data_IF_016961292549
#
_entry.id   IF_016961292549
#
_cell.length_a   1.000
_cell.length_b   1.000
_cell.length_c   1.000
_cell.angle_alpha   90.00
_cell.angle_beta   90.00
_cell.angle_gamma   90.00
#
_symmetry.space_group_name_H-M   'P 1'
#
loop_
_entity.id
_entity.type
_entity.pdbx_description
1 polymer ?
#
# COMPACT_ATOMS: atom_id res chain seq x y z
N UNK A 1 7.12 22.62 -2.34
CA UNK A 1 6.27 22.61 -3.18
C UNK A 1 5.23 20.85 -2.67
N UNK A 2 3.80 21.84 -2.42
CA UNK A 2 2.88 21.37 -1.66
C UNK A 2 2.41 20.22 -2.81
N UNK A 3 2.24 18.74 -2.69
CA UNK A 3 1.20 18.24 -3.49
C UNK A 3 -0.11 18.24 -3.34
N UNK A 4 -0.88 19.25 -4.43
CA UNK A 4 -2.21 19.06 -4.44
C UNK A 4 -3.16 18.18 -3.92
N UNK A 5 -4.18 18.58 -3.46
CA UNK A 5 -5.04 17.11 -2.88
C UNK A 5 -6.03 16.25 -3.26
N UNK A 6 -6.51 16.71 -4.39
CA UNK A 6 -6.81 15.91 -5.55
C UNK A 6 -5.30 14.16 -6.24
N UNK A 7 -4.08 14.99 -6.17
CA UNK A 7 -3.16 14.09 -6.27
C UNK A 7 -3.36 13.52 -5.07
N UNK A 8 -3.40 13.40 -3.87
CA UNK A 8 -3.23 12.52 -2.46
C UNK A 8 -4.34 12.11 -2.76
N UNK A 9 -5.36 12.60 -2.87
CA UNK A 9 -6.88 11.26 -2.50
C UNK A 9 -6.59 10.09 -3.97
N UNK A 10 -6.18 10.57 -5.11
CA UNK A 10 -5.84 9.75 -6.03
C UNK A 10 -4.61 8.45 -6.32
N UNK A 11 -4.18 9.03 -5.25
CA UNK A 11 -2.56 8.55 -4.89
C UNK A 11 -3.21 7.19 -3.64
N UNK A 12 -4.14 7.47 -3.07
CA UNK A 12 -4.86 6.65 -1.97
C UNK A 12 -5.88 5.80 -2.20
N UNK A 13 -6.85 6.07 -3.60
CA UNK A 13 -7.63 5.46 -4.57
C UNK A 13 -6.60 4.42 -5.05
N UNK A 14 -5.55 4.23 -5.67
CA UNK A 14 -4.74 3.64 -6.38
C UNK A 14 -4.47 2.41 -5.21
N UNK A 15 -3.74 2.78 -4.54
CA UNK A 15 -3.21 2.31 -3.01
C UNK A 15 -4.38 0.90 -2.65
N UNK A 16 -5.68 1.48 -2.86
CA UNK A 16 -7.06 0.72 -2.10
C UNK A 16 -6.78 -0.19 -3.27
N UNK A 17 -6.96 0.34 -4.68
CA UNK A 17 -7.31 -0.99 -5.35
C UNK A 17 -5.76 -1.73 -5.71
N UNK A 18 -4.96 -1.37 -5.77
CA UNK A 18 -3.47 -2.33 -6.19
C UNK A 18 -4.14 -3.32 -4.62
N UNK A 19 -4.16 -2.97 -3.33
CA UNK A 19 -4.90 -4.04 -2.53
C UNK A 19 -5.86 -4.82 -2.45
N UNK A 20 -7.26 -4.74 -3.41
CA UNK A 20 -8.31 -5.30 -3.71
C UNK A 20 -7.57 -6.20 -4.57
N UNK A 21 -6.96 -5.70 -5.49
CA UNK A 21 -6.09 -6.93 -6.51
C UNK A 21 -5.10 -7.90 -5.30
N UNK A 22 -4.14 -7.20 -4.93
CA UNK A 22 -3.49 -8.23 -4.34
C UNK A 22 -3.62 -9.37 -3.80
N UNK A 23 -5.06 -9.11 -3.02
CA UNK A 23 -5.88 -10.08 -2.08
C UNK A 23 -6.25 -11.40 -3.11
N UNK A 24 -7.01 -10.95 -4.37
CA UNK A 24 -7.28 -12.10 -5.10
C UNK A 24 -6.39 -13.01 -5.77
N UNK A 25 -4.87 -12.29 -5.55
CA UNK A 25 -3.37 -12.63 -6.56
C UNK A 25 -3.02 -13.75 -5.08
N UNK A 26 -3.21 -13.20 -4.20
CA UNK A 26 -2.92 -14.15 -2.99
C UNK A 26 -3.23 -15.68 -2.98
N UNK A 27 -4.75 -15.44 -3.26
CA UNK A 27 -5.15 -16.90 -3.32
C UNK A 27 -4.71 -17.96 -4.12
N UNK A 28 -3.84 -17.36 -5.06
CA UNK A 28 -3.22 -18.55 -6.37
C UNK A 28 -1.98 -18.30 -5.79
N UNK A 29 -0.99 -17.87 -4.86
CA UNK A 29 0.20 -17.43 -4.27
C UNK A 29 0.54 -17.03 -5.35
N UNK A 30 0.33 -15.67 -6.06
CA UNK A 30 0.83 -14.61 -6.88
C UNK A 30 1.57 -13.52 -5.83
N UNK A 31 2.91 -13.37 -5.38
CA UNK A 31 3.39 -12.51 -4.72
C UNK A 31 4.00 -11.29 -6.01
N UNK A 32 4.06 -11.27 -6.92
CA UNK A 32 4.28 -10.26 -7.81
C UNK A 32 3.54 -9.25 -7.81
N UNK A 33 2.05 -8.62 -7.26
CA UNK A 33 1.65 -7.34 -7.15
C UNK A 33 1.77 -6.92 -5.01
N UNK A 34 2.42 -7.66 -4.56
CA UNK A 34 2.57 -7.71 -3.28
C UNK A 34 4.27 -7.04 -3.87
N UNK A 35 5.22 -7.12 -4.27
CA UNK A 35 6.08 -6.75 -4.21
C UNK A 35 6.23 -5.55 -5.25
N UNK A 36 5.44 -5.32 -6.19
CA UNK A 36 4.82 -4.15 -6.89
C UNK A 36 4.06 -2.69 -5.71
N UNK A 37 3.64 -3.59 -5.50
CA UNK A 37 2.87 -2.44 -4.10
C UNK A 37 4.43 -2.04 -3.26
N UNK A 38 4.74 -2.48 -2.84
CA UNK A 38 5.37 -2.51 -1.83
C UNK A 38 6.95 -1.51 -2.29
N UNK A 39 7.07 -1.86 -3.60
CA UNK A 39 8.17 -1.18 -3.97
C UNK A 39 7.64 0.55 -4.32
N UNK A 40 6.54 0.57 -5.46
CA UNK A 40 5.85 2.06 -5.43
C UNK A 40 5.78 2.81 -3.84
N UNK A 41 5.22 1.79 -3.24
CA UNK A 41 5.07 2.92 -1.95
C UNK A 41 6.22 3.14 -1.16
N UNK A 42 7.11 2.39 -0.76
CA UNK A 42 8.27 2.91 0.04
C UNK A 42 9.05 3.96 -0.67
N UNK A 43 8.77 4.34 -2.32
CA UNK A 43 9.33 5.19 -2.95
C UNK A 43 9.16 6.21 -3.53
N UNK A 44 7.65 6.25 -3.28
CA UNK A 44 6.59 7.58 -3.28
C UNK A 44 5.51 8.09 -2.36
N UNK A 45 5.30 7.36 -1.32
CA UNK A 45 4.11 7.68 -0.46
C UNK A 45 4.71 8.92 0.51
N UNK A 46 6.18 9.30 0.89
CA UNK A 46 6.54 10.58 0.88
C UNK A 46 6.23 11.71 -0.26
N UNK A 47 6.39 11.42 -1.41
CA UNK A 47 6.12 12.38 -2.21
C UNK A 47 4.84 12.67 -2.06
N UNK A 48 3.73 11.92 -2.04
CA UNK A 48 2.55 12.27 -1.63
C UNK A 48 1.95 12.95 -0.09
N UNK A 49 3.03 12.76 0.84
CA UNK A 49 2.66 13.00 2.05
C UNK A 49 2.17 12.24 3.28
N UNK A 50 2.45 10.62 2.37
CA UNK A 50 2.04 9.78 3.55
C UNK A 50 2.91 9.35 4.02
N UNK A 51 4.18 9.57 4.65
CA UNK A 51 5.65 8.93 4.83
C UNK A 51 5.19 7.68 5.82
N UNK A 52 4.19 7.75 6.85
CA UNK A 52 3.40 6.61 7.92
C UNK A 52 3.30 5.03 6.67
N UNK A 53 3.30 5.19 5.48
CA UNK A 53 2.80 4.43 4.37
C UNK A 53 4.35 3.67 4.19
N UNK A 54 5.28 4.56 3.96
CA UNK A 54 6.58 3.74 3.51
C UNK A 54 7.22 2.86 4.48
N UNK A 55 6.88 2.44 5.35
CA UNK A 55 7.41 1.56 5.89
C UNK A 55 6.90 0.19 6.14
N UNK A 56 5.29 0.13 5.86
CA UNK A 56 4.36 -0.61 5.49
C UNK A 56 4.68 -1.22 4.15
N UNK A 57 4.98 -0.57 3.83
CA UNK A 57 5.24 -1.11 1.57
C UNK A 57 6.73 -1.76 2.06
N UNK A 58 7.78 -1.49 2.59
CA UNK A 58 9.04 -1.83 2.61
C UNK A 58 8.65 -3.39 3.53
N UNK A 59 7.71 -3.37 4.45
CA UNK A 59 7.57 -4.47 5.26
C UNK A 59 7.07 -5.55 4.07
N UNK A 60 5.77 -5.33 3.58
CA UNK A 60 4.96 -5.86 1.91
C UNK A 60 5.92 -6.37 1.51
N UNK A 61 7.25 -5.60 0.98
CA UNK A 61 7.92 -6.04 -0.30
C UNK A 61 9.18 -7.45 0.68
N UNK A 62 8.85 -7.15 1.53
CA UNK A 62 9.78 -8.20 2.30
C UNK A 62 9.04 -9.44 2.62
N UNK A 63 7.80 -9.04 2.88
CA UNK A 63 6.93 -10.55 3.33
C UNK A 63 7.00 -11.45 2.27
N UNK A 64 6.70 -10.39 1.08
CA UNK A 64 6.57 -11.11 -0.38
C UNK A 64 7.35 -11.70 -1.10
N UNK A 65 8.99 -11.06 -0.96
CA UNK A 65 10.33 -11.85 -1.14
C UNK A 65 10.41 -13.44 -0.19
N UNK A 66 9.67 -13.35 0.67
CA UNK A 66 9.62 -14.23 1.61
C UNK A 66 8.79 -15.36 1.04
N UNK A 67 8.05 -15.03 0.52
CA UNK A 67 6.57 -15.66 -0.01
C UNK A 67 5.51 -16.27 1.29
N UNK A 68 5.66 -15.28 1.90
CA UNK A 68 5.03 -14.97 3.44
C UNK A 68 3.34 -14.55 3.34
N UNK A 69 2.52 -15.60 3.33
CA UNK A 69 1.27 -15.18 2.67
C UNK A 69 0.37 -14.96 3.76
N UNK A 70 0.70 -15.20 5.16
CA UNK A 70 0.04 -14.35 6.28
C UNK A 70 0.80 -13.09 6.46
N UNK A 71 1.98 -13.38 6.67
CA UNK A 71 2.78 -11.88 6.41
C UNK A 71 2.13 -10.66 5.90
N UNK A 72 1.99 -11.25 4.29
CA UNK A 72 1.52 -10.04 3.98
C UNK A 72 -0.22 -9.78 4.00
N UNK A 73 -0.65 -10.41 3.95
CA UNK A 73 -2.33 -10.46 4.59
C UNK A 73 -2.49 -9.38 5.49
N UNK A 74 -1.54 -9.56 7.03
CA UNK A 74 -1.69 -8.81 8.13
C UNK A 74 -1.10 -7.34 7.98
N UNK A 75 -0.55 -7.42 6.74
CA UNK A 75 0.80 -6.18 6.11
C UNK A 75 -0.55 -5.28 5.56
N UNK A 76 -1.02 -5.80 4.57
CA UNK A 76 -2.03 -5.35 3.37
C UNK A 76 -3.06 -4.78 4.32
N UNK A 77 -3.71 -5.63 5.32
CA UNK A 77 -4.80 -4.78 6.24
C UNK A 77 -4.42 -3.90 7.16
N UNK A 78 -3.22 -3.84 7.67
CA UNK A 78 -2.81 -2.63 8.15
C UNK A 78 -2.66 -1.34 7.33
N UNK A 79 -1.89 -1.81 6.19
CA UNK A 79 -2.14 -1.08 5.30
C UNK A 79 -3.42 0.08 4.49
N UNK A 80 -4.70 -0.94 4.81
CA UNK A 80 -5.82 -0.28 4.27
C UNK A 80 -6.34 0.44 5.56
N UNK A 81 -6.58 -0.06 6.39
CA UNK A 81 -6.65 0.95 7.47
C UNK A 81 -5.86 2.35 7.58
N UNK A 82 -4.28 2.36 7.63
CA UNK A 82 -3.68 3.50 7.46
C UNK A 82 -4.70 4.41 6.53
N UNK A 83 -4.44 4.15 4.91
CA UNK A 83 -5.06 4.61 3.96
C UNK A 83 -6.33 5.10 4.26
N UNK A 84 -7.76 4.39 5.05
CA UNK A 84 -9.23 4.89 5.45
C UNK A 84 -9.14 6.03 6.07
N UNK A 85 -8.33 6.09 7.27
CA UNK A 85 -7.69 7.11 8.49
C UNK A 85 -7.24 8.28 7.82
N UNK A 86 -6.39 8.22 6.73
CA UNK A 86 -5.77 9.33 5.75
C UNK A 86 -7.17 10.06 4.93
N UNK A 87 -7.96 8.86 4.38
CA UNK A 87 -8.55 9.18 3.41
C UNK A 87 -9.93 10.47 4.31
N UNK A 88 -10.17 10.31 5.59
CA UNK A 88 -11.19 11.14 6.61
C UNK A 88 -10.54 12.05 6.39
N UNK A 89 -9.61 12.27 6.64
CA UNK A 89 -8.82 14.38 7.32
C UNK A 89 -8.96 14.80 5.88
N UNK A 90 -9.27 14.43 4.52
CA UNK A 90 -9.53 14.93 3.81
C UNK A 90 -10.67 14.86 3.49
N UNK A 91 -11.57 16.09 4.33
CA UNK A 91 -13.03 16.78 3.77
C UNK A 91 -12.75 18.26 3.06
#
# INVERSE_FOLDING_TARGET
>A
MQVPVELKRRYLERRIQDIEHLISSLEVNDFAPALKLGHQVKGNAETFDFPQLAPLGIQIENAAKKQDKEGVQNLIHLMASEINLARQTFH
#
